data_IF_773367475968
#
_entry.id   IF_773367475968
#
_cell.length_a   1.000
_cell.length_b   1.000
_cell.length_c   1.000
_cell.angle_alpha   90.00
_cell.angle_beta   90.00
_cell.angle_gamma   90.00
#
_symmetry.space_group_name_H-M   'P 1'
#
loop_
_entity.id
_entity.type
_entity.pdbx_description
1 polymer ?
#
# COMPACT_ATOMS: atom_id res chain seq x y z
N UNK A 1 -5.85 -2.36 -27.20
CA UNK A 1 -5.68 -1.17 -26.14
C UNK A 1 -4.37 -1.04 -25.91
N UNK A 2 -3.83 0.02 -26.11
CA UNK A 2 -2.39 0.53 -25.53
C UNK A 2 -2.50 0.99 -23.99
N UNK A 3 -2.02 -0.14 -22.95
CA UNK A 3 -1.99 0.03 -21.73
C UNK A 3 -0.50 0.73 -21.57
N UNK A 4 -0.31 1.51 -20.81
CA UNK A 4 1.08 2.20 -20.18
C UNK A 4 1.49 1.91 -18.60
N UNK A 5 2.45 0.99 -18.20
CA UNK A 5 2.80 1.07 -16.55
C UNK A 5 3.50 2.13 -16.50
N UNK A 6 3.61 2.58 -15.21
CA UNK A 6 4.22 3.84 -15.19
C UNK A 6 5.44 3.24 -13.54
N UNK A 7 6.13 2.91 -14.36
CA UNK A 7 7.45 1.97 -13.30
C UNK A 7 8.93 2.51 -13.45
N UNK A 8 9.66 2.81 -12.38
CA UNK A 8 10.85 3.12 -12.73
C UNK A 8 11.26 2.03 -12.79
N UNK A 9 11.70 0.44 -12.91
CA UNK A 9 12.45 -0.31 -13.64
C UNK A 9 10.93 -1.63 -14.03
N UNK A 10 11.58 -1.63 -15.33
CA UNK A 10 11.10 -2.60 -15.85
C UNK A 10 11.42 -4.17 -15.98
N UNK A 11 12.57 -4.18 -14.93
CA UNK A 11 12.74 -5.35 -14.75
C UNK A 11 12.42 -6.05 -13.43
N UNK A 12 11.55 -5.36 -12.54
CA UNK A 12 10.65 -5.94 -11.41
C UNK A 12 9.85 -6.84 -12.05
N UNK A 13 9.73 -7.80 -10.87
CA UNK A 13 8.91 -9.06 -11.36
C UNK A 13 7.44 -8.65 -11.38
N UNK A 14 7.07 -7.72 -10.56
CA UNK A 14 5.76 -7.46 -10.83
C UNK A 14 5.41 -6.69 -12.13
N UNK A 15 6.28 -5.87 -12.66
CA UNK A 15 6.11 -5.09 -13.63
C UNK A 15 6.19 -6.30 -15.07
N UNK A 16 7.35 -7.11 -14.93
CA UNK A 16 7.15 -7.83 -16.36
C UNK A 16 5.93 -9.06 -16.21
N UNK A 17 5.21 -9.36 -15.22
CA UNK A 17 4.41 -9.92 -15.43
C UNK A 17 3.02 -9.64 -15.69
N UNK A 18 2.73 -8.43 -15.83
CA UNK A 18 2.23 -6.89 -15.96
C UNK A 18 2.46 -6.88 -17.76
N UNK A 19 3.26 -7.14 -17.85
CA UNK A 19 3.92 -7.04 -19.33
C UNK A 19 3.20 -8.33 -19.74
N UNK A 20 3.93 -9.24 -19.76
CA UNK A 20 3.73 -10.81 -19.88
C UNK A 20 1.93 -10.71 -20.00
N UNK A 21 1.35 -10.75 -19.69
CA UNK A 21 -0.02 -11.07 -19.28
C UNK A 21 -0.71 -9.97 -20.25
N UNK A 22 -0.42 -8.62 -20.26
CA UNK A 22 -0.98 -7.17 -20.92
C UNK A 22 -1.07 -8.26 -22.75
N UNK A 23 0.53 -8.39 -22.49
CA UNK A 23 0.64 -9.32 -24.08
C UNK A 23 0.23 -10.26 -24.52
N UNK A 24 0.11 -10.91 -23.37
CA UNK A 24 -1.25 -12.41 -23.88
C UNK A 24 -2.60 -12.20 -24.02
N UNK A 25 -2.95 -10.70 -23.71
CA UNK A 25 -4.43 -10.92 -23.79
C UNK A 25 -4.25 -9.73 -25.10
N UNK A 26 -3.57 -9.87 -25.76
CA UNK A 26 -3.50 -9.00 -27.03
C UNK A 26 -3.55 -7.49 -26.80
N UNK A 27 -2.99 -6.41 -26.01
CA UNK A 27 -2.49 -5.35 -25.55
C UNK A 27 -1.42 -5.01 -25.87
N UNK A 28 -1.60 -3.31 -26.69
CA UNK A 28 0.42 -2.99 -26.60
C UNK A 28 0.45 -2.42 -25.06
N UNK A 29 1.64 -2.94 -25.06
CA UNK A 29 2.08 -3.06 -23.34
C UNK A 29 3.30 -2.08 -23.42
N UNK A 30 3.41 -0.78 -22.71
CA UNK A 30 4.51 -0.41 -22.59
C UNK A 30 5.10 0.23 -21.21
N UNK A 31 6.31 0.03 -20.64
CA UNK A 31 6.51 0.57 -19.44
C UNK A 31 7.22 1.79 -19.39
N UNK A 32 7.08 2.49 -18.78
CA UNK A 32 7.38 4.22 -18.85
C UNK A 32 7.80 4.85 -17.38
N UNK A 33 8.82 5.74 -17.26
CA UNK A 33 9.45 5.83 -15.78
C UNK A 33 8.92 7.41 -16.12
N UNK A 34 8.18 7.28 -15.13
CA UNK A 34 6.88 8.64 -14.69
C UNK A 34 8.11 10.00 -14.55
N UNK A 35 9.30 9.48 -13.91
CA UNK A 35 10.12 10.94 -13.58
C UNK A 35 11.02 11.08 -15.50
N UNK A 36 10.40 10.52 -16.23
CA UNK A 36 11.24 11.17 -17.44
C UNK A 36 9.91 11.69 -18.35
N UNK A 37 8.49 12.10 -18.20
CA UNK A 37 7.66 12.44 -18.88
C UNK A 37 7.65 14.37 -18.09
N UNK A 38 7.21 14.98 -19.26
CA UNK A 38 7.08 16.53 -19.22
C UNK A 38 5.20 16.87 -19.28
N UNK A 39 4.71 17.41 -18.21
CA UNK A 39 3.45 17.11 -17.93
C UNK A 39 3.30 18.85 -18.53
N UNK A 40 2.87 19.11 -19.98
CA UNK A 40 2.92 20.10 -20.49
C UNK A 40 1.09 20.38 -19.97
N UNK A 41 1.01 22.14 -19.49
CA UNK A 41 -0.21 22.19 -18.84
C UNK A 41 -0.64 23.23 -19.67
N UNK A 42 -1.98 23.36 -20.33
CA UNK A 42 -2.68 23.84 -21.61
C UNK A 42 -3.80 24.70 -21.19
N UNK A 43 -4.15 25.36 -21.59
CA UNK A 43 -6.13 25.59 -21.49
C UNK A 43 -6.94 24.43 -22.19
N UNK A 44 -7.27 23.76 -21.73
CA UNK A 44 -7.95 22.37 -22.09
C UNK A 44 -7.13 21.19 -22.76
N UNK A 45 -5.99 21.47 -23.02
CA UNK A 45 -4.68 20.33 -24.06
C UNK A 45 -3.70 19.88 -22.67
N UNK A 46 -4.59 19.27 -22.06
CA UNK A 46 -3.24 18.17 -20.69
C UNK A 46 -2.72 17.39 -21.80
N UNK A 47 -1.14 17.60 -21.84
CA UNK A 47 -0.68 16.30 -22.57
C UNK A 47 0.59 16.26 -21.87
N UNK A 48 0.90 14.81 -22.10
CA UNK A 48 2.59 14.57 -21.85
C UNK A 48 3.60 14.17 -22.99
N UNK A 49 4.63 14.58 -22.39
CA UNK A 49 5.28 14.46 -23.46
C UNK A 49 6.37 13.58 -23.06
N UNK A 50 6.91 12.40 -23.79
CA UNK A 50 8.18 11.25 -23.39
C UNK A 50 9.11 10.96 -24.15
N UNK A 51 10.15 11.57 -23.48
CA UNK A 51 11.34 11.29 -24.68
C UNK A 51 11.45 12.53 -25.65
N UNK A 52 10.66 11.46 -27.01
CA UNK A 52 10.90 11.95 -28.03
C UNK A 52 9.41 12.28 -28.42
N UNK A 53 8.57 11.76 -28.20
CA UNK A 53 6.82 12.07 -28.31
C UNK A 53 5.95 12.22 -27.72
N UNK A 54 4.39 12.84 -27.90
CA UNK A 54 3.67 12.87 -26.90
C UNK A 54 3.03 11.39 -26.76
N UNK A 55 2.20 11.48 -25.62
CA UNK A 55 1.66 9.75 -25.39
C UNK A 55 -0.06 10.00 -25.66
N UNK A 56 -0.32 10.53 -26.52
CA UNK A 56 -1.65 10.64 -27.22
C UNK A 56 -2.49 9.49 -27.49
N UNK A 57 -1.88 8.31 -27.53
CA UNK A 57 -2.09 7.29 -28.06
C UNK A 57 -2.93 5.95 -27.13
N UNK A 58 -2.53 5.90 -25.58
CA UNK A 58 -2.76 5.64 -24.22
C UNK A 58 -4.07 5.16 -24.02
N UNK A 59 -4.18 4.16 -23.76
CA UNK A 59 -5.93 4.04 -23.57
C UNK A 59 -6.30 4.13 -21.98
N UNK A 60 -5.49 3.04 -21.04
CA UNK A 60 -5.23 2.80 -19.86
C UNK A 60 -3.58 2.70 -19.00
N UNK A 61 -3.53 3.23 -17.71
CA UNK A 61 -2.58 3.41 -17.15
C UNK A 61 -2.56 2.06 -16.23
N UNK A 62 -1.39 1.73 -15.76
CA UNK A 62 -1.22 0.95 -14.06
C UNK A 62 0.39 1.40 -13.54
N UNK A 63 -0.69 2.37 -12.57
CA UNK A 63 0.64 2.82 -11.28
C UNK A 63 1.16 2.54 -10.70
N UNK A 64 2.39 2.11 -11.39
CA UNK A 64 3.46 1.17 -10.29
C UNK A 64 4.43 1.97 -9.62
N UNK A 65 4.00 3.46 -8.46
CA UNK A 65 4.39 4.36 -8.27
C UNK A 65 4.82 3.82 -6.76
N UNK A 66 6.76 4.06 -7.00
CA UNK A 66 7.44 4.00 -5.84
C UNK A 66 7.39 4.84 -4.81
N UNK A 67 7.91 5.23 -3.49
CA UNK A 67 7.39 5.75 -2.48
C UNK A 67 8.26 7.32 -2.25
N UNK A 68 9.27 6.99 -2.61
CA UNK A 68 10.39 7.81 -2.96
C UNK A 68 9.99 9.10 -4.35
N UNK A 69 9.19 8.54 -5.08
CA UNK A 69 8.65 9.58 -6.01
C UNK A 69 6.81 9.54 -6.05
N UNK A 70 6.60 9.28 -4.97
CA UNK A 70 5.05 9.83 -4.98
C UNK A 70 4.51 11.19 -5.28
N UNK A 71 5.50 12.25 -4.79
CA UNK A 71 4.74 13.45 -5.56
C UNK A 71 4.94 13.71 -7.13
N UNK A 72 5.77 13.79 -7.84
CA UNK A 72 5.75 13.66 -9.34
C UNK A 72 4.78 12.60 -9.98
N UNK A 73 5.71 11.57 -9.29
CA UNK A 73 4.69 9.85 -9.80
C UNK A 73 3.17 10.40 -9.51
N UNK A 74 2.53 10.85 -8.62
CA UNK A 74 1.06 10.95 -8.81
C UNK A 74 0.91 12.44 -9.41
N UNK A 75 1.33 13.06 -9.66
CA UNK A 75 1.53 14.31 -10.75
C UNK A 75 1.09 13.90 -12.22
N UNK A 76 2.34 12.70 -12.89
CA UNK A 76 1.85 11.63 -13.75
C UNK A 76 0.55 11.50 -14.27
N UNK A 77 0.28 10.78 -12.94
CA UNK A 77 -0.85 9.54 -12.82
C UNK A 77 -2.16 10.91 -13.24
N UNK A 78 -1.96 11.94 -12.42
CA UNK A 78 -3.30 12.59 -11.78
C UNK A 78 -3.21 13.65 -14.18
N UNK A 79 -2.19 14.07 -14.77
CA UNK A 79 -2.20 14.38 -15.62
C UNK A 79 -2.82 13.09 -17.14
N UNK A 80 -2.88 11.43 -16.42
CA UNK A 80 -3.44 10.87 -17.80
C UNK A 80 -5.01 11.07 -17.00
N UNK A 81 -5.14 11.15 -15.94
CA UNK A 81 -6.45 11.52 -14.97
C UNK A 81 -7.11 12.75 -16.05
N UNK A 82 -6.46 13.99 -16.29
CA UNK A 82 -6.90 14.88 -17.01
C UNK A 82 -7.08 14.72 -18.49
N UNK A 83 -6.10 14.03 -18.97
CA UNK A 83 -6.56 13.62 -20.14
C UNK A 83 -7.40 12.40 -20.74
N UNK A 84 -8.46 12.10 -19.52
CA UNK A 84 -9.48 10.99 -19.51
C UNK A 84 -9.25 9.93 -20.32
N UNK A 85 -7.66 9.39 -19.65
CA UNK A 85 -7.09 8.37 -19.61
C UNK A 85 -7.31 7.20 -18.32
N UNK A 86 -7.84 5.64 -18.38
CA UNK A 86 -8.65 4.96 -17.25
C UNK A 86 -7.64 4.83 -16.77
N UNK A 87 -7.07 4.83 -15.01
CA UNK A 87 -6.09 4.17 -14.37
C UNK A 87 -6.84 3.26 -13.53
N UNK A 88 -5.71 2.10 -13.20
CA UNK A 88 -6.28 1.02 -12.09
C UNK A 88 -6.12 1.74 -10.88
N UNK A 89 -5.49 2.62 -9.84
CA UNK A 89 -5.31 3.18 -9.03
C UNK A 89 -5.70 5.11 -9.43
N UNK A 90 -6.23 5.88 -9.10
CA UNK A 90 -6.11 7.32 -9.45
C UNK A 90 -5.02 7.77 -8.04
N UNK A 91 -4.63 8.90 -8.94
CA UNK A 91 -3.37 9.89 -7.77
C UNK A 91 -3.79 10.63 -6.45
N UNK A 92 -4.86 10.57 -6.36
CA UNK A 92 -5.73 10.88 -4.96
C UNK A 92 -5.64 9.67 -3.82
N UNK A 93 -6.34 8.49 -4.74
CA UNK A 93 -6.44 7.23 -4.23
C UNK A 93 -4.98 6.45 -3.54
N UNK A 94 -3.92 6.79 -4.42
CA UNK A 94 -2.51 6.66 -3.84
C UNK A 94 -1.86 7.44 -2.73
N UNK A 95 -2.28 9.22 -3.67
CA UNK A 95 -1.75 9.77 -1.87
C UNK A 95 -2.63 9.69 -0.70
N UNK A 96 -4.02 9.10 -0.50
CA UNK A 96 -4.63 8.62 0.80
C UNK A 96 -4.29 7.43 1.18
N UNK A 97 -3.43 6.34 0.68
CA UNK A 97 -3.05 5.08 1.20
C UNK A 97 -1.86 5.74 1.60
N UNK A 98 -0.63 6.54 0.92
CA UNK A 98 0.38 6.69 1.60
C UNK A 98 0.42 7.41 2.72
N UNK A 99 -0.20 8.52 3.08
CA UNK A 99 -0.84 8.98 4.18
C UNK A 99 -1.67 8.00 4.82
N UNK A 100 -0.51 7.61 6.07
CA UNK A 100 -1.03 6.55 7.52
C UNK A 100 -2.17 7.38 7.65
N UNK A 101 -1.66 8.40 8.53
CA UNK A 101 -2.79 9.59 9.28
C UNK A 101 -4.35 9.50 8.47
N UNK A 102 -4.14 10.13 7.58
CA UNK A 102 -5.37 10.36 6.50
C UNK A 102 -6.19 9.00 6.48
N UNK A 103 -5.14 7.79 6.16
CA UNK A 103 -5.92 7.03 5.61
C UNK A 103 -6.70 5.99 7.04
N UNK A 104 -5.90 5.59 8.07
CA UNK A 104 -6.54 5.57 9.46
C UNK A 104 -7.57 6.23 9.97
N UNK A 105 -7.99 7.34 9.36
CA UNK A 105 -8.69 8.42 10.19
C UNK A 105 -10.07 8.04 9.06
N UNK A 106 -9.82 7.39 7.62
CA UNK A 106 -10.96 6.90 6.98
C UNK A 106 -11.01 5.87 7.40
N UNK A 107 -10.58 4.95 7.84
CA UNK A 107 -11.07 3.58 7.80
C UNK A 107 -11.67 3.22 9.20
N UNK A 108 -11.11 4.28 10.29
CA UNK A 108 -11.88 4.20 11.65
C UNK A 108 -13.09 4.57 11.38
N UNK A 109 -13.65 5.66 10.45
CA UNK A 109 -14.84 6.40 10.30
C UNK A 109 -15.80 5.49 9.39
N UNK A 110 -14.86 4.28 8.46
CA UNK A 110 -15.34 3.43 7.65
C UNK A 110 -15.75 2.29 8.66
N UNK A 111 -15.54 2.05 10.09
CA UNK A 111 -15.64 1.07 11.58
C UNK A 111 -15.22 -0.26 11.04
N UNK A 112 -13.82 -0.05 10.41
CA UNK A 112 -12.70 -1.03 10.51
C UNK A 112 -11.88 -1.39 11.57
N UNK A 113 -12.06 -2.56 11.95
CA UNK A 113 -11.27 -2.78 13.08
C UNK A 113 -9.52 -2.89 13.05
N UNK A 114 -8.78 -1.71 13.79
CA UNK A 114 -7.48 -2.08 13.50
C UNK A 114 -7.26 -1.88 15.08
N UNK A 115 -5.54 -1.94 15.32
CA UNK A 115 -5.07 -1.38 16.56
C UNK A 115 -4.81 -0.22 17.21
N UNK A 116 -5.52 0.05 18.65
CA UNK A 116 -5.74 1.32 18.81
C UNK A 116 -3.95 2.19 18.47
N UNK A 117 -4.82 3.38 17.79
CA UNK A 117 -3.64 3.94 17.41
C UNK A 117 -3.83 5.52 17.72
N UNK A 118 -2.42 6.25 18.20
CA UNK A 118 -2.54 7.14 19.00
C UNK A 118 -1.65 7.91 17.63
N UNK A 119 -1.79 9.09 17.16
CA UNK A 119 -0.95 10.04 15.94
C UNK A 119 -0.38 11.54 17.50
N UNK A 120 0.79 11.79 17.41
CA UNK A 120 0.91 12.53 18.23
C UNK A 120 2.27 13.84 17.52
N UNK A 121 1.92 15.00 17.34
CA UNK A 121 2.63 16.02 16.82
C UNK A 121 3.35 16.23 17.99
N UNK A 122 4.82 15.28 18.37
CA UNK A 122 5.96 16.61 18.98
C UNK A 122 5.25 16.70 20.59
N UNK A 123 4.17 15.62 21.12
CA UNK A 123 3.73 15.91 22.29
C UNK A 123 4.78 15.64 23.17
N UNK A 124 4.72 16.70 24.01
CA UNK A 124 5.67 16.98 25.38
C UNK A 124 4.93 16.00 26.11
N UNK A 125 4.31 15.45 26.43
CA UNK A 125 3.54 14.36 27.50
C UNK A 125 3.45 13.13 26.96
N UNK A 126 4.70 12.36 26.74
CA UNK A 126 4.95 10.88 26.26
C UNK A 126 4.21 9.75 26.82
N UNK A 127 4.00 10.12 28.15
CA UNK A 127 3.53 9.05 29.14
C UNK A 127 1.84 9.03 28.80
N UNK A 128 1.42 10.53 28.49
CA UNK A 128 -0.16 10.66 28.23
C UNK A 128 -0.16 9.61 26.90
N UNK A 129 0.72 9.71 26.44
CA UNK A 129 0.13 9.50 24.45
C UNK A 129 0.15 7.68 25.12
N UNK A 130 1.35 7.04 25.47
CA UNK A 130 1.53 5.66 25.68
C UNK A 130 -0.11 4.95 26.58
N UNK A 131 -0.87 5.77 27.55
CA UNK A 131 -2.02 5.66 28.33
C UNK A 131 -2.77 5.79 27.41
N UNK A 132 -2.55 6.70 26.48
CA UNK A 132 -4.13 7.01 25.88
C UNK A 132 -4.22 5.38 24.72
N UNK A 133 -2.81 4.42 24.41
CA UNK A 133 -2.92 3.94 23.33
C UNK A 133 -3.25 2.28 24.89
N UNK A 134 -3.69 2.50 25.61
CA UNK A 134 -3.14 1.27 27.03
C UNK A 134 -2.48 0.73 27.32
N UNK A 135 -1.22 1.43 27.96
CA UNK A 135 0.23 0.62 28.36
C UNK A 135 0.94 0.08 27.14
N UNK A 136 2.14 -0.21 27.84
CA UNK A 136 3.50 -1.01 27.32
C UNK A 136 2.16 -2.91 27.02
N UNK A 137 3.14 -3.37 25.88
CA UNK A 137 4.18 -3.31 25.21
C UNK A 137 4.12 -2.44 23.67
N UNK A 138 3.94 -1.50 23.31
CA UNK A 138 3.68 -0.60 22.17
C UNK A 138 4.48 -0.45 20.89
N UNK A 139 4.06 -0.48 19.95
CA UNK A 139 4.84 -0.04 18.43
C UNK A 139 4.43 1.35 18.20
N UNK A 140 5.99 1.59 18.00
CA UNK A 140 6.09 2.98 17.60
C UNK A 140 6.81 3.44 16.01
N UNK A 141 5.24 3.73 15.20
CA UNK A 141 6.10 3.97 13.92
C UNK A 141 6.29 5.53 13.26
N UNK A 142 7.53 5.45 12.68
CA UNK A 142 7.82 6.93 12.16
C UNK A 142 6.60 7.05 11.30
N UNK A 143 6.22 8.63 10.63
CA UNK A 143 5.22 8.44 9.42
C UNK A 143 5.76 8.87 8.37
N UNK A 144 7.27 9.47 8.23
CA UNK A 144 8.30 9.83 7.60
C UNK A 144 9.40 8.29 7.17
N UNK A 145 9.33 7.76 5.86
CA UNK A 145 10.30 6.63 5.42
C UNK A 145 9.79 5.47 5.21
N UNK A 146 10.19 4.89 4.32
CA UNK A 146 9.72 3.29 3.81
C UNK A 146 10.25 2.23 4.26
N UNK A 147 9.62 1.17 4.25
CA UNK A 147 10.23 -0.42 4.29
C UNK A 147 10.92 -0.64 5.48
N UNK A 148 10.10 0.07 6.15
CA UNK A 148 9.85 -0.26 8.24
C UNK A 148 11.00 -0.13 8.56
N UNK A 149 11.70 0.64 8.32
CA UNK A 149 13.09 1.22 9.07
C UNK A 149 12.16 2.47 9.90
N UNK A 150 12.00 2.64 11.40
CA UNK A 150 11.54 3.09 11.89
C UNK A 150 9.81 2.75 12.56
N UNK A 151 10.20 1.11 12.67
CA UNK A 151 9.41 0.81 13.10
C UNK A 151 9.77 -0.38 14.64
N UNK A 152 9.56 0.40 15.90
CA UNK A 152 10.15 0.18 17.16
C UNK A 152 9.03 -0.79 18.08
N UNK A 153 8.88 -1.80 18.68
CA UNK A 153 8.40 -2.09 19.32
C UNK A 153 9.35 -1.94 20.64
N UNK A 154 8.52 -1.29 21.59
CA UNK A 154 8.78 -0.39 22.89
C UNK A 154 8.30 -1.97 24.18
N UNK A 155 9.06 -2.49 24.50
CA UNK A 155 8.36 -3.54 25.68
C UNK A 155 7.73 -2.78 26.95
N UNK A 156 8.37 -1.97 27.65
CA UNK A 156 8.31 -1.04 28.66
C UNK A 156 8.28 0.18 28.43
N UNK A 157 7.58 0.28 29.39
CA UNK A 157 7.21 2.27 29.50
C UNK A 157 8.26 2.64 29.37
N UNK A 158 9.50 3.03 30.28
CA UNK A 158 10.35 3.80 30.08
C UNK A 158 11.36 3.66 28.48
N UNK A 159 11.33 2.67 27.89
CA UNK A 159 11.97 2.25 26.13
C UNK A 159 10.27 2.97 25.47
N UNK A 160 10.02 3.06 25.75
CA UNK A 160 8.54 3.71 25.02
C UNK A 160 8.80 5.11 25.49
N UNK A 161 8.94 5.93 26.15
CA UNK A 161 9.11 7.38 26.55
C UNK A 161 10.41 7.53 25.82
N UNK A 162 11.25 6.87 26.36
CA UNK A 162 13.08 7.06 25.89
C UNK A 162 12.79 7.16 24.32
N UNK A 163 12.32 6.50 22.84
CA UNK A 163 12.04 6.24 21.61
C UNK A 163 11.18 7.56 21.83
N UNK A 164 10.06 7.87 21.77
CA UNK A 164 9.02 9.28 21.78
C UNK A 164 10.14 10.50 21.77
N UNK A 165 10.83 10.72 22.89
CA UNK A 165 11.45 11.74 23.72
C UNK A 165 12.79 11.97 22.26
N UNK A 166 13.18 10.72 21.93
CA UNK A 166 14.03 10.80 21.24
C UNK A 166 13.68 11.30 19.24
N UNK A 167 12.16 10.44 19.25
CA UNK A 167 11.76 11.29 17.67
C UNK A 167 11.50 12.76 17.91
N UNK A 168 11.13 12.90 19.03
CA UNK A 168 10.36 14.54 19.07
C UNK A 168 11.45 15.03 18.90
N UNK A 169 12.83 15.19 20.03
CA UNK A 169 13.75 15.89 19.69
C UNK A 169 14.25 16.11 18.30
N UNK A 170 14.32 15.07 17.78
CA UNK A 170 14.56 14.90 15.92
C UNK A 170 13.61 15.21 15.24
N UNK A 171 11.99 16.40 15.62
CA UNK A 171 11.09 16.35 15.00
C UNK A 171 10.52 15.70 14.14
N UNK A 172 10.78 13.98 13.99
CA UNK A 172 10.36 13.47 13.45
C UNK A 172 8.52 12.73 14.56
N UNK A 173 8.26 12.93 13.28
CA UNK A 173 6.74 12.30 13.45
C UNK A 173 6.42 11.49 13.93
N UNK A 174 5.56 10.35 14.33
CA UNK A 174 5.16 9.25 15.14
C UNK A 174 3.65 8.94 15.15
N UNK A 175 3.46 7.97 15.29
CA UNK A 175 2.64 6.95 15.83
C UNK A 175 2.39 5.55 16.43
N UNK A 176 2.16 5.88 17.91
CA UNK A 176 2.21 5.01 18.65
C UNK A 176 0.90 3.93 18.71
N UNK A 177 0.84 2.47 18.76
CA UNK A 177 0.19 1.72 18.37
C UNK A 177 -0.25 0.52 19.17
N UNK A 178 -1.11 -0.06 19.76
CA UNK A 178 -1.08 -1.56 20.41
C UNK A 178 -0.49 -2.25 19.82
N UNK A 179 0.04 -2.90 20.34
CA UNK A 179 0.85 -4.39 20.02
C UNK A 179 0.29 -5.92 20.32
N UNK A 180 -0.36 -6.41 19.05
CA UNK A 180 -0.95 -7.47 19.27
C UNK A 180 -0.23 -8.73 19.39
N UNK A 181 -0.13 -8.77 20.66
CA UNK A 181 1.15 -10.34 20.88
C UNK A 181 0.37 -11.37 20.64
N UNK A 182 -1.05 -11.83 20.55
CA UNK A 182 -1.30 -13.24 19.85
C UNK A 182 -1.03 -12.98 18.58
N UNK A 183 -0.93 -12.45 17.67
CA UNK A 183 -0.49 -12.60 16.58
C UNK A 183 0.83 -12.86 16.68
N UNK A 184 1.54 -13.04 17.17
CA UNK A 184 3.00 -13.84 17.37
C UNK A 184 3.51 -13.57 15.98
N UNK A 185 3.74 -12.01 15.78
CA UNK A 185 4.76 -11.57 14.62
C UNK A 185 4.16 -12.19 12.67
N UNK A 186 3.13 -12.59 13.05
CA UNK A 186 2.47 -13.45 11.85
C UNK A 186 1.13 -12.05 11.74
N UNK A 187 1.15 -11.86 9.90
CA UNK A 187 0.46 -11.04 9.50
C UNK A 187 -0.65 -11.64 8.10
N UNK A 188 -1.39 -11.42 7.95
CA UNK A 188 -2.68 -11.79 6.63
C UNK A 188 -2.24 -10.74 5.57
N UNK A 189 -1.90 -10.92 4.61
CA UNK A 189 -1.91 -9.89 3.33
C UNK A 189 -3.01 -10.79 1.95
N UNK A 190 -3.73 -9.69 2.18
CA UNK A 190 -5.13 -10.18 1.34
C UNK A 190 -4.72 -9.00 -0.05
N UNK A 191 -4.71 -9.86 -1.31
CA UNK A 191 -4.66 -8.55 -2.57
C UNK A 191 -6.21 -8.68 -3.41
N UNK A 192 -6.80 -7.42 -2.95
CA UNK A 192 -8.11 -6.93 -3.59
C UNK A 192 -7.65 -6.71 -5.03
N UNK A 193 -8.52 -6.86 -6.17
CA UNK A 193 -8.73 -6.18 -7.69
C UNK A 193 -9.89 -5.97 -7.97
N UNK A 194 -10.86 -5.05 -8.39
CA UNK A 194 -12.24 -5.07 -8.78
C UNK A 194 -13.17 -5.20 -7.50
N UNK A 195 -12.35 -4.85 -6.38
CA UNK A 195 -13.50 -5.10 -5.23
C UNK A 195 -13.57 -6.79 -4.83
N UNK A 196 -13.02 -7.55 -4.80
CA UNK A 196 -12.76 -8.85 -4.85
C UNK A 196 -10.99 -9.14 -4.18
N UNK A 197 -10.96 -10.39 -3.56
CA UNK A 197 -9.66 -10.72 -2.73
C UNK A 197 -9.55 -11.97 -3.94
N UNK A 198 -8.41 -11.49 -4.60
CA UNK A 198 -7.91 -12.53 -6.04
C UNK A 198 -6.55 -13.41 -5.19
N UNK A 199 -6.08 -12.96 -4.16
CA UNK A 199 -4.99 -13.99 -3.05
C UNK A 199 -5.11 -13.49 -2.13
N UNK A 200 -4.62 -14.18 -0.78
CA UNK A 200 -4.57 -14.31 0.13
C UNK A 200 -3.04 -15.19 0.66
N UNK A 201 -1.72 -14.83 1.12
CA UNK A 201 -1.04 -15.05 2.01
C UNK A 201 -0.89 -14.67 3.34
N UNK A 202 -0.26 -15.94 4.75
CA UNK A 202 -0.06 -15.21 5.76
C UNK A 202 1.23 -15.45 5.46
N UNK A 203 2.00 -14.42 6.03
CA UNK A 203 3.42 -14.15 6.50
C UNK A 203 4.16 -14.42 8.11
N UNK A 204 5.02 -14.75 8.22
CA UNK A 204 5.37 -15.03 9.55
C UNK A 204 6.79 -14.71 9.80
N UNK A 205 7.17 -13.55 10.16
CA UNK A 205 8.13 -13.23 10.98
C UNK A 205 9.07 -14.51 11.43
N UNK A 206 10.88 -14.26 11.44
CA UNK A 206 11.49 -15.31 11.71
C UNK A 206 11.44 -15.06 13.38
N UNK A 207 11.72 -16.36 14.18
CA UNK A 207 12.12 -16.42 15.34
C UNK A 207 12.48 -15.18 16.56
N UNK A 208 12.09 -14.31 17.07
CA UNK A 208 12.23 -12.92 17.50
C UNK A 208 12.15 -11.39 17.03
N UNK A 209 11.75 -11.77 16.00
CA UNK A 209 10.98 -10.75 14.71
C UNK A 209 9.77 -10.58 14.80
N UNK A 210 9.12 -9.50 15.62
CA UNK A 210 7.44 -8.65 15.36
C UNK A 210 7.08 -8.50 14.37
N UNK A 211 8.01 -8.37 13.25
CA UNK A 211 7.50 -8.02 11.90
C UNK A 211 7.75 -9.41 10.78
N UNK A 212 6.54 -9.33 9.93
CA UNK A 212 6.35 -10.69 9.16
C UNK A 212 6.74 -10.51 7.78
N UNK A 213 7.72 -9.10 7.34
CA UNK A 213 7.86 -8.68 6.14
C UNK A 213 9.08 -9.99 5.33
N UNK A 214 8.88 -10.35 4.51
CA UNK A 214 9.52 -11.37 3.71
C UNK A 214 11.03 -11.09 3.43
N UNK A 215 11.09 -9.30 3.33
CA UNK A 215 12.57 -9.13 2.65
C UNK A 215 13.56 -8.90 4.05
N UNK A 216 12.89 -9.33 5.09
CA UNK A 216 13.73 -9.43 5.80
C UNK A 216 13.81 -11.11 6.23
N UNK A 217 13.72 -12.04 5.80
CA UNK A 217 13.48 -13.97 5.81
C UNK A 217 12.16 -14.30 6.63
N UNK A 218 11.11 -13.46 6.46
CA UNK A 218 10.06 -14.30 6.98
C UNK A 218 9.52 -15.24 5.75
N UNK A 219 9.10 -16.53 6.35
CA UNK A 219 8.21 -17.08 5.41
C UNK A 219 6.35 -16.63 4.57
N UNK A 220 6.42 -17.37 3.90
CA UNK A 220 4.74 -17.09 3.25
C UNK A 220 4.16 -18.47 3.24
N UNK A 221 2.63 -18.45 3.58
CA UNK A 221 2.28 -19.85 3.32
C UNK A 221 0.84 -19.29 2.86
N UNK A 222 0.31 -20.33 1.60
CA UNK A 222 -0.82 -19.77 1.58
C UNK A 222 -2.10 -20.02 2.79
N UNK A 223 -2.82 -18.88 2.91
CA UNK A 223 -4.00 -18.58 3.54
C UNK A 223 -5.50 -18.78 3.19
N UNK A 224 -6.34 -19.96 3.26
CA UNK A 224 -7.46 -19.29 3.15
C UNK A 224 -8.51 -18.12 4.44
N UNK A 225 -8.83 -17.13 3.64
CA UNK A 225 -9.45 -16.05 4.61
C UNK A 225 -10.80 -16.75 4.81
N UNK A 226 -11.28 -16.43 6.14
CA UNK A 226 -12.76 -16.40 6.93
C UNK A 226 -13.21 -14.81 6.53
N UNK A 227 -14.38 -15.13 6.72
CA UNK A 227 -15.42 -14.26 5.80
C UNK A 227 -15.60 -12.54 6.92
N UNK A 228 -15.06 -12.28 7.83
CA UNK A 228 -14.91 -11.38 8.48
C UNK A 228 -13.27 -10.59 8.05
N UNK A 229 -12.18 -11.60 7.55
CA UNK A 229 -11.42 -11.02 7.00
C UNK A 229 -11.02 -10.78 5.50
N UNK A 230 -11.97 -11.30 4.76
CA UNK A 230 -12.76 -11.02 3.60
C UNK A 230 -13.62 -9.90 3.61
N UNK A 231 -14.31 -9.38 4.74
CA UNK A 231 -14.95 -7.82 4.31
C UNK A 231 -14.25 -7.10 5.04
N UNK A 232 -13.38 -7.73 5.71
CA UNK A 232 -12.24 -5.99 6.20
C UNK A 232 -11.70 -5.56 5.25
N UNK A 233 -10.68 -6.57 4.24
CA UNK A 233 -9.90 -6.56 2.93
C UNK A 233 -10.83 -5.81 2.00
N UNK A 234 -12.17 -6.25 2.04
CA UNK A 234 -12.64 -5.31 0.83
C UNK A 234 -13.25 -3.91 1.34
N UNK A 235 -14.30 -4.15 2.45
CA UNK A 235 -14.31 -2.54 2.81
C UNK A 235 -13.60 -2.01 3.00
N UNK A 236 -12.09 -1.65 3.04
CA UNK A 236 -10.83 -1.00 3.12
C UNK A 236 -10.50 -1.02 1.99
N UNK A 237 -10.13 -1.46 1.07
CA UNK A 237 -10.20 -1.10 -0.43
C UNK A 237 -11.26 -0.13 -0.40
N UNK A 238 -12.47 0.13 -0.53
CA UNK A 238 -13.75 0.38 -0.65
C UNK A 238 -13.42 1.57 -0.03
N UNK A 239 -12.92 1.90 1.08
CA UNK A 239 -13.43 3.63 1.66
C UNK A 239 -12.11 3.90 1.59
N UNK A 240 -10.89 3.66 0.98
CA UNK A 240 -9.46 3.98 0.47
C UNK A 240 -10.18 4.14 -1.20
N UNK A 241 -10.60 3.63 -1.68
CA UNK A 241 -11.14 3.83 -3.13
C UNK A 241 -9.89 3.25 -3.67
N UNK A 242 -9.59 2.24 -3.39
CA UNK A 242 -8.31 1.74 -4.59
C UNK A 242 -8.95 0.23 -4.67
N UNK A 243 -9.24 -0.07 -6.21
CA UNK A 243 -9.82 -0.75 -7.42
C UNK A 243 -8.49 -2.14 -6.75
N UNK A 244 -7.25 -1.69 -6.70
CA UNK A 244 -6.15 -2.64 -7.23
C UNK A 244 -5.20 -2.35 -5.43
N UNK A 245 -5.12 -2.89 -4.53
CA UNK A 245 -4.31 -3.08 -3.12
C UNK A 245 -3.88 -3.97 -2.91
N UNK A 246 -2.74 -3.95 -1.81
CA UNK A 246 -2.80 -5.13 -0.91
C UNK A 246 -3.59 -4.76 0.54
N UNK A 247 -4.22 -5.35 1.27
CA UNK A 247 -4.52 -4.63 2.48
C UNK A 247 -3.72 -5.94 3.60
N UNK A 248 -2.94 -5.64 4.65
CA UNK A 248 -2.32 -6.25 5.60
C UNK A 248 -3.05 -6.25 6.85
N UNK A 249 -3.40 -7.32 7.61
CA UNK A 249 -3.90 -7.21 8.95
C UNK A 249 -3.76 -8.28 9.91
N UNK A 250 -3.99 -8.25 10.70
CA UNK A 250 -3.09 -8.99 12.29
C UNK A 250 -4.62 -9.94 12.55
N UNK A 251 -4.34 -11.33 12.67
CA UNK A 251 -5.52 -12.32 13.37
C UNK A 251 -5.34 -11.88 14.66
N UNK A 252 -6.57 -11.20 15.87
CA UNK A 252 -6.57 -11.29 16.80
C UNK A 252 -8.02 -11.90 17.87
N UNK A 253 -7.70 -12.02 18.38
CA UNK A 253 -9.08 -12.36 19.70
C UNK A 253 -10.25 -11.90 19.14
N UNK A 254 -10.30 -11.06 18.98
CA UNK A 254 -11.26 -9.46 19.14
C UNK A 254 -11.56 -9.25 17.10
N UNK A 255 -10.95 -10.25 16.46
CA UNK A 255 -11.41 -10.22 15.14
C UNK A 255 -10.12 -9.58 14.38
N UNK A 256 -10.02 -9.64 13.30
CA UNK A 256 -9.20 -9.14 11.93
C UNK A 256 -8.81 -7.72 12.13
N UNK A 257 -7.99 -7.63 12.70
CA UNK A 257 -7.24 -5.75 12.72
C UNK A 257 -6.07 -5.55 11.51
N UNK A 258 -6.48 -4.41 10.71
CA UNK A 258 -5.74 -3.93 9.65
C UNK A 258 -4.71 -3.21 10.13
N UNK A 259 -3.72 -3.32 9.59
CA UNK A 259 -2.33 -2.73 10.18
C UNK A 259 -2.19 -1.58 8.65
N UNK A 260 -2.17 -2.49 7.05
CA UNK A 260 -1.90 -0.73 6.19
C UNK A 260 -2.46 -1.03 4.89
N UNK A 261 -2.29 -0.26 4.13
CA UNK A 261 -3.33 -0.94 2.63
C UNK A 261 -2.30 -0.16 1.57
N UNK A 262 -1.71 -0.73 0.66
CA UNK A 262 -0.52 -0.83 -0.03
C UNK A 262 -1.09 -0.70 -1.87
N UNK A 263 -1.30 0.66 -2.10
CA UNK A 263 -1.79 0.76 -3.67
C UNK A 263 -1.01 0.29 -4.58
N UNK A 264 0.04 -0.11 -4.26
CA UNK A 264 0.99 -0.89 -5.21
C UNK A 264 1.53 -1.90 -4.85
N UNK A 265 0.72 -3.17 -4.38
CA UNK A 265 1.18 -4.52 -3.67
C UNK A 265 2.41 -4.82 -4.69
N UNK A 266 3.24 -5.91 -4.44
CA UNK A 266 3.87 -6.62 -4.71
C UNK A 266 3.25 -7.94 -5.30
N UNK A 267 3.48 -8.52 -6.51
CA UNK A 267 3.03 -9.88 -7.12
C UNK A 267 4.07 -10.57 -6.78
N UNK A 268 5.16 -10.34 -6.51
CA UNK A 268 5.95 -12.08 -6.62
C UNK A 268 5.74 -12.85 -5.32
N UNK A 269 5.91 -12.63 -4.36
CA UNK A 269 5.58 -13.71 -2.72
C UNK A 269 4.05 -14.25 -2.80
N UNK A 270 2.96 -13.28 -3.51
CA UNK A 270 1.74 -13.89 -3.19
C UNK A 270 1.37 -14.45 -4.65
N UNK A 271 1.74 -14.54 -5.35
CA UNK A 271 1.74 -14.92 -7.55
C UNK A 271 2.49 -16.38 -6.78
N UNK A 272 3.87 -16.64 -6.37
CA UNK A 272 4.33 -17.45 -5.93
C UNK A 272 3.83 -18.48 -4.73
N UNK A 273 3.11 -17.81 -4.09
CA UNK A 273 2.58 -18.56 -2.71
C UNK A 273 1.30 -19.17 -3.10
N UNK A 274 0.64 -18.33 -3.72
CA UNK A 274 -0.93 -18.79 -4.30
C UNK A 274 -1.26 -19.65 -5.57
N UNK A 275 0.03 -19.30 -6.08
CA UNK A 275 -0.16 -20.42 -7.27
C UNK A 275 -0.97 -19.31 -8.47
N UNK A 276 -1.80 -18.51 -8.11
CA UNK A 276 -2.60 -17.86 -8.93
C UNK A 276 -2.29 -16.29 -9.29
N UNK A 277 -2.72 -16.35 -10.93
CA UNK A 277 -2.08 -15.19 -12.11
C UNK A 277 -3.13 -13.82 -11.93
N UNK A 278 -2.27 -13.30 -10.60
CA UNK A 278 -2.85 -11.70 -9.90
C UNK A 278 -3.11 -10.72 -11.48
N UNK A 279 -1.48 -10.91 -11.89
CA UNK A 279 -1.50 -9.88 -12.87
C UNK A 279 -2.75 -9.78 -13.87
N UNK A 280 -3.25 -11.19 -14.28
CA UNK A 280 -4.06 -10.97 -15.09
C UNK A 280 -5.43 -11.02 -14.43
N UNK A 281 -5.74 -10.75 -13.33
CA UNK A 281 -6.89 -9.97 -12.77
C UNK A 281 -6.94 -8.59 -12.86
N UNK A 282 -5.55 -8.13 -13.11
CA UNK A 282 -5.59 -6.44 -12.88
C UNK A 282 -6.09 -6.06 -14.21
N UNK A 283 -5.39 -6.95 -15.43
CA UNK A 283 -5.46 -6.60 -17.28
C UNK A 283 -7.24 -6.84 -17.63
N UNK A 284 -7.84 -7.95 -16.67
CA UNK A 284 -9.27 -7.93 -17.16
C UNK A 284 -9.58 -7.39 -16.27
N UNK A 285 -9.72 -6.12 -15.22
CA UNK A 285 -10.31 -5.02 -14.63
C UNK A 285 -9.51 -4.10 -15.11
N UNK A 286 -8.86 -3.83 -15.89
CA UNK A 286 -9.07 -2.96 -17.19
C UNK A 286 -10.15 -3.11 -18.35
N UNK A 287 -9.63 -4.02 -18.82
CA UNK A 287 -10.82 -4.80 -19.95
C UNK A 287 -12.26 -4.44 -19.77
N UNK A 288 -12.61 -4.62 -18.47
CA UNK A 288 -14.36 -3.77 -17.72
C UNK A 288 -14.43 -2.34 -18.15
N UNK A 289 -13.34 -1.89 -18.25
CA UNK A 289 -13.18 -0.79 -17.90
C UNK A 289 -13.10 0.79 -18.64
N UNK A 290 -12.62 0.01 -19.92
CA UNK A 290 -12.19 1.02 -20.87
C UNK A 290 -12.79 0.58 -22.32
N UNK A 291 -13.98 0.07 -22.04
CA UNK A 291 -14.70 -0.39 -23.63
C UNK A 291 -15.94 0.67 -23.48
#
# INVERSE_FOLDING_TARGET
>A
MNIVILSRNAELYSTDRLVEEGKKRGHKIEVIDPLKCDLIIEKENPTIFYKDRYLDYVDAIIPRIGTSVTFFGCAVVRQFEMMGVFTTVTSDAIIRSRDKLRSFQRLSKAGIGMPKTVFTNYSRDVERVIEHVGGTPVIIKLLEGTQGLGVVLAETKNAAESVLEAFNGLQARALVQEYISEAKGADLRALVVDGQVVGAMKRQGKEGEFRSNLHRGGSAEIVKLNHDELKVAMNAATALKLPVCGVDMLQSERGPLLLEVNSTPGLEGIEAATGRNIAKNIIVYIEKNTK
#
